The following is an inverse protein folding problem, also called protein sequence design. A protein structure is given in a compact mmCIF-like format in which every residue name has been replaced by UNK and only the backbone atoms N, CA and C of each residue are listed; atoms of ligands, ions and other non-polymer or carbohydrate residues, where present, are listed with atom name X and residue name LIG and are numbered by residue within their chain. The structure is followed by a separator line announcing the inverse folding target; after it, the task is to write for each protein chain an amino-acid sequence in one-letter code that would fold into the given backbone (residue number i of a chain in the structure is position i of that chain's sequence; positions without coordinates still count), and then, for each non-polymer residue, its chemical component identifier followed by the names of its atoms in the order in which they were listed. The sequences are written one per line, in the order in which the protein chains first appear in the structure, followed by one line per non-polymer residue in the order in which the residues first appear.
data_IF_406908462584
#
_entry.id   IF_406908462584
#
_cell.length_a   1.000
_cell.length_b   1.000
_cell.length_c   1.000
_cell.angle_alpha   90.00
_cell.angle_beta   90.00
_cell.angle_gamma   90.00
#
_symmetry.space_group_name_H-M   'P 1'
#
loop_
_entity.id
_entity.type
_entity.pdbx_description
1 polymer ?
#
# COMPACT_ATOMS: atom_id res chain seq x y z
N UNK A 1 0.87 5.61 17.29
CA UNK A 1 1.97 5.13 16.50
C UNK A 1 3.59 5.77 17.37
N UNK A 2 3.78 4.43 17.68
CA UNK A 2 5.09 4.80 18.59
C UNK A 2 6.62 4.19 17.79
N UNK A 3 6.66 4.12 16.86
CA UNK A 3 7.58 3.66 15.75
C UNK A 3 7.88 3.94 14.31
N UNK A 4 7.16 5.10 14.23
CA UNK A 4 7.76 6.07 13.11
C UNK A 4 8.93 6.42 12.57
N UNK A 5 9.94 6.70 13.42
CA UNK A 5 11.34 7.27 13.07
C UNK A 5 11.89 6.05 13.14
N UNK A 6 11.59 5.28 13.46
CA UNK A 6 12.47 3.98 13.95
C UNK A 6 12.42 3.39 12.60
N UNK A 7 11.35 3.49 12.24
CA UNK A 7 10.90 2.84 10.75
C UNK A 7 11.78 3.27 9.58
N UNK A 8 11.85 4.80 9.49
CA UNK A 8 12.62 5.58 8.80
C UNK A 8 14.06 5.57 9.44
N UNK A 9 14.76 5.41 10.16
CA UNK A 9 15.97 5.06 10.84
C UNK A 9 16.30 3.40 10.29
N UNK A 10 15.71 2.64 10.51
CA UNK A 10 16.10 1.21 9.96
C UNK A 10 15.88 1.24 8.36
N UNK A 11 15.17 1.70 7.56
CA UNK A 11 15.42 1.76 6.50
C UNK A 11 16.40 2.36 5.34
N UNK A 12 16.35 3.33 6.28
CA UNK A 12 17.88 4.21 5.84
C UNK A 12 19.34 3.33 6.62
N UNK A 13 19.08 2.98 7.70
CA UNK A 13 20.68 1.36 7.82
C UNK A 13 20.66 1.14 7.09
N UNK A 14 19.44 0.17 6.35
CA UNK A 14 19.46 -0.84 5.58
C UNK A 14 19.50 -0.59 4.00
N UNK A 15 20.14 0.83 3.77
CA UNK A 15 20.25 1.16 2.57
C UNK A 15 19.16 1.31 1.62
N UNK A 16 17.94 1.11 2.33
CA UNK A 16 16.73 0.88 1.27
C UNK A 16 16.21 2.09 1.01
N UNK A 17 15.55 2.73 -0.27
CA UNK A 17 14.50 3.72 -0.81
C UNK A 17 13.61 3.76 -0.01
N UNK A 18 12.70 4.78 0.65
CA UNK A 18 11.59 4.91 0.81
C UNK A 18 10.63 5.20 -0.18
N UNK A 19 9.79 4.52 -0.37
CA UNK A 19 8.34 5.10 -1.72
C UNK A 19 7.30 5.53 -0.66
N UNK A 20 6.72 7.11 -0.90
CA UNK A 20 5.78 7.34 0.28
C UNK A 20 4.43 7.01 -0.31
N UNK A 21 3.52 6.63 -0.08
CA UNK A 21 2.06 6.64 -0.82
C UNK A 21 1.00 6.62 0.09
N UNK A 22 -0.20 7.06 -0.21
CA UNK A 22 -1.50 7.34 0.78
C UNK A 22 -2.07 5.19 0.34
N UNK A 23 -2.24 4.36 1.27
CA UNK A 23 -2.59 3.27 1.03
C UNK A 23 -4.10 3.13 0.72
N UNK A 24 -4.97 4.38 0.79
CA UNK A 24 -6.51 4.24 0.50
C UNK A 24 -6.34 4.89 -0.73
N UNK A 25 -5.31 5.43 -1.29
CA UNK A 25 -5.21 5.78 -2.55
C UNK A 25 -4.93 4.38 -3.64
N UNK A 26 -4.07 3.76 -3.46
CA UNK A 26 -3.61 2.93 -4.07
C UNK A 26 -4.85 1.68 -4.20
N UNK A 27 -5.72 1.58 -3.08
CA UNK A 27 -6.94 0.95 -2.76
C UNK A 27 -7.93 1.41 -4.05
N UNK A 28 -7.83 2.71 -4.18
CA UNK A 28 -8.71 3.43 -4.71
C UNK A 28 -8.61 3.37 -6.42
N UNK A 29 -6.94 3.33 -6.90
CA UNK A 29 -6.62 3.07 -7.98
C UNK A 29 -6.88 1.54 -8.37
N UNK A 30 -6.80 0.86 -7.70
CA UNK A 30 -7.09 -0.85 -7.95
C UNK A 30 -8.31 -1.12 -8.15
N UNK A 31 -9.04 -1.03 -7.14
CA UNK A 31 -10.47 -1.73 -6.98
C UNK A 31 -11.65 -0.86 -7.11
N UNK A 32 -11.07 1.01 -7.71
CA UNK A 32 -11.61 1.64 -7.28
C UNK A 32 -12.44 2.47 -6.16
N UNK A 33 -13.01 3.64 -6.69
CA UNK A 33 -13.60 4.41 -5.34
C UNK A 33 -14.24 3.51 -4.23
N UNK A 34 -14.09 3.70 -2.95
CA UNK A 34 -14.95 3.11 -1.89
C UNK A 34 -16.52 2.88 -1.85
N UNK A 35 -16.95 4.37 -2.11
CA UNK A 35 -18.46 4.78 -1.83
C UNK A 35 -19.04 4.43 -0.36
N UNK A 36 -20.14 3.64 -0.34
CA UNK A 36 -20.67 3.35 0.77
C UNK A 36 -20.26 2.38 1.40
N UNK A 37 -19.47 1.55 0.86
CA UNK A 37 -18.76 0.24 1.42
C UNK A 37 -17.57 0.25 2.59
N UNK A 38 -18.28 -0.55 3.64
CA UNK A 38 -16.93 -0.24 4.75
C UNK A 38 -15.75 -1.19 4.23
N UNK A 39 -14.90 -0.10 5.00
CA UNK A 39 -13.60 -0.04 4.67
C UNK A 39 -12.93 -1.31 4.86
N UNK A 40 -12.81 -1.96 5.56
CA UNK A 40 -12.47 -3.69 5.85
C UNK A 40 -13.21 -4.41 4.34
N UNK A 41 -14.17 -3.83 3.90
CA UNK A 41 -14.94 -5.44 3.04
C UNK A 41 -14.05 -4.75 1.34
N UNK A 42 -14.08 -3.16 1.71
CA UNK A 42 -13.75 -3.00 0.22
C UNK A 42 -12.04 -3.01 -0.34
N UNK A 43 -10.72 -2.74 1.06
CA UNK A 43 -9.53 -3.23 1.04
C UNK A 43 -9.90 -4.87 1.02
N UNK A 44 -10.24 -5.56 1.58
CA UNK A 44 -10.38 -6.96 1.39
C UNK A 44 -10.78 -7.72 0.12
N UNK A 45 -11.78 -6.95 -0.66
CA UNK A 45 -12.12 -7.18 -1.76
C UNK A 45 -11.09 -6.95 -2.92
N UNK A 46 -10.37 -5.77 -2.66
CA UNK A 46 -9.22 -5.54 -3.11
C UNK A 46 -7.81 -6.36 -3.47
N UNK A 47 -7.44 -6.42 -2.03
CA UNK A 47 -6.35 -7.83 -1.51
C UNK A 47 -6.34 -8.79 -2.36
N UNK A 48 -8.19 -9.39 -2.48
CA UNK A 48 -8.71 -10.71 -3.06
C UNK A 48 -7.98 -10.92 -4.60
N UNK A 49 -8.27 -9.69 -4.96
CA UNK A 49 -8.16 -9.59 -6.77
C UNK A 49 -6.64 -9.49 -7.17
N UNK A 50 -5.60 -8.95 -5.73
CA UNK A 50 -3.86 -9.26 -6.23
C UNK A 50 -3.55 -10.55 -5.86
N UNK A 51 -2.87 -10.62 -7.13
CA UNK A 51 -1.81 -12.19 -6.86
C UNK A 51 -1.06 -12.19 -5.59
N UNK A 52 -1.10 -11.95 -4.63
CA UNK A 52 -0.35 -11.60 -3.23
C UNK A 52 -0.28 -12.88 -2.30
N UNK A 53 0.96 -13.88 -2.67
CA UNK A 53 1.30 -14.86 -1.63
C UNK A 53 1.09 -14.80 -0.41
N UNK A 54 0.71 -15.70 0.38
CA UNK A 54 1.13 -15.88 1.87
C UNK A 54 0.60 -14.91 2.72
N UNK A 55 -0.30 -13.96 2.06
CA UNK A 55 -1.21 -13.13 3.03
C UNK A 55 -1.90 -14.05 4.31
N UNK A 56 -2.04 -13.57 5.60
CA UNK A 56 -2.23 -14.12 6.59
C UNK A 56 -4.41 -14.13 6.33
N UNK A 57 -4.46 -15.28 7.07
CA UNK A 57 -5.98 -15.61 6.04
C UNK A 57 -6.74 -14.83 7.45
N UNK A 58 -6.29 -13.86 8.30
CA UNK A 58 -6.87 -12.73 9.18
C UNK A 58 -5.62 -11.94 9.32
N UNK A 59 -6.37 -10.96 8.71
CA UNK A 59 -5.11 -9.49 8.64
C UNK A 59 -6.37 -8.40 9.08
N UNK A 60 -5.64 -7.08 9.97
CA UNK A 60 -6.47 -6.17 10.93
C UNK A 60 -6.38 -5.22 9.42
N UNK A 61 -6.71 -4.29 9.13
CA UNK A 61 -6.74 -2.77 8.39
C UNK A 61 -5.32 -2.38 7.86
N UNK A 62 -4.65 -2.00 9.29
CA UNK A 62 -3.14 -1.87 9.01
C UNK A 62 -2.39 -2.61 8.18
N UNK A 63 -2.57 -3.87 8.34
CA UNK A 63 -1.93 -4.90 7.72
C UNK A 63 -2.06 -5.21 6.47
N UNK A 64 -3.51 -4.66 5.82
CA UNK A 64 -3.91 -4.82 4.20
C UNK A 64 -3.17 -2.95 3.76
N UNK A 65 -3.29 -1.92 4.76
CA UNK A 65 -2.54 -0.97 4.23
C UNK A 65 -0.97 -0.95 4.03
N UNK A 66 -0.52 -2.01 4.91
CA UNK A 66 0.69 -2.07 4.43
C UNK A 66 1.23 -3.01 3.20
N UNK A 67 0.51 -4.20 3.15
CA UNK A 67 0.52 -4.94 1.38
C UNK A 67 0.16 -3.80 0.54
N UNK A 68 -0.72 -2.49 0.38
CA UNK A 68 -1.16 -1.74 -0.45
C UNK A 68 0.10 -1.19 -0.26
N UNK A 69 0.78 -0.48 0.70
CA UNK A 69 1.74 0.39 0.58
C UNK A 69 2.81 -0.44 -0.09
N UNK A 70 3.15 -1.55 0.38
CA UNK A 70 4.46 -2.80 -0.49
C UNK A 70 4.21 -2.91 -2.06
N UNK A 71 3.04 -3.19 -2.16
CA UNK A 71 2.17 -3.10 -3.85
C UNK A 71 2.60 -2.24 -4.39
N UNK A 72 2.41 -0.88 -3.83
CA UNK A 72 2.65 0.26 -4.44
C UNK A 72 4.05 0.65 -4.90
N UNK A 73 5.45 0.37 -3.71
CA UNK A 73 6.34 0.37 -4.12
C UNK A 73 7.00 -0.66 -5.26
N UNK A 74 6.45 -1.84 -5.13
CA UNK A 74 6.67 -2.63 -6.28
C UNK A 74 5.88 -2.26 -7.68
N UNK A 75 5.03 -1.57 -8.22
CA UNK A 75 4.48 -0.75 -8.98
C UNK A 75 5.36 0.24 -9.69
N UNK A 76 6.12 0.81 -8.45
CA UNK A 76 6.73 2.25 -8.73
C UNK A 76 8.21 1.43 -9.28
N UNK A 77 9.17 0.79 -8.95
CA UNK A 77 10.07 0.00 -9.01
C UNK A 77 9.74 -0.62 -10.97
N UNK A 78 8.45 -1.29 -11.42
CA UNK A 78 8.06 -1.65 -12.22
C UNK A 78 7.03 -0.29 -12.86
N UNK A 79 8.07 0.83 -12.89
CA UNK A 79 7.51 1.61 -13.79
C UNK A 79 5.97 2.24 -14.17
N UNK A 80 4.84 1.40 -13.22
CA UNK A 80 3.53 1.51 -13.30
C UNK A 80 2.85 2.35 -12.02
N UNK A 81 3.68 3.55 -11.70
CA UNK A 81 3.00 4.79 -10.82
C UNK A 81 3.14 6.06 -11.56
N UNK A 82 2.46 6.62 -11.18
CA UNK A 82 2.22 8.40 -10.95
C UNK A 82 3.01 8.80 -9.71
N UNK A 83 3.55 10.03 -10.27
CA UNK A 83 4.10 10.77 -8.63
C UNK A 83 3.14 12.11 -8.72
N UNK A 84 3.11 12.41 -7.26
CA UNK A 84 2.29 13.78 -6.96
C UNK A 84 3.04 14.46 -5.98
N UNK A 85 4.15 15.45 -6.23
CA UNK A 85 5.27 15.65 -5.44
C UNK A 85 6.19 14.55 -5.01
N UNK A 86 6.11 14.26 -4.15
CA UNK A 86 7.18 12.66 -2.80
C UNK A 86 5.97 10.98 -2.92
N UNK A 87 4.22 12.27 -3.61
CA UNK A 87 3.34 10.95 -3.30
C UNK A 87 3.44 10.00 -4.37
N UNK A 88 3.75 8.89 -4.25
CA UNK A 88 3.57 7.71 -5.40
C UNK A 88 2.03 7.23 -5.31
N UNK A 89 1.46 7.07 -6.78
CA UNK A 89 0.12 6.54 -6.62
C UNK A 89 0.00 5.07 -7.84
N UNK A 90 -0.20 4.01 -8.04
CA UNK A 90 -0.65 3.33 -9.11
C UNK A 90 -1.06 4.04 -10.26
N UNK A 91 -0.58 3.78 -11.39
CA UNK A 91 -1.71 4.23 -12.67
C UNK A 91 -2.40 3.75 -13.10
N UNK A 92 -3.65 3.96 -13.47
CA UNK A 92 -4.79 3.14 -13.92
C UNK A 92 -4.27 2.67 -14.81
#
# INVERSE_FOLDING_TARGET
MRHGLELYAALRHAGLRAVECFPTATWTRLAGPRGGRRRAGWSAAALSRLRVRSVPSRIGQDGRDAIGAAYTAWLHVSGRTESFGSIVVPRR
#
